data_IF_660289960790
#
_entry.id   IF_660289960790
#
_cell.length_a   1.000
_cell.length_b   1.000
_cell.length_c   1.000
_cell.angle_alpha   90.00
_cell.angle_beta   90.00
_cell.angle_gamma   90.00
#
_symmetry.space_group_name_H-M   'P 1'
#
loop_
_entity.id
_entity.type
_entity.pdbx_description
1 polymer ?
#
# COMPACT_ATOMS: atom_id res chain seq x y z
N UNK A 1 -4.51 22.72 -45.62
CA UNK A 1 -4.35 21.55 -45.13
C UNK A 1 -3.28 21.22 -45.53
N UNK A 2 -1.83 20.73 -46.54
CA UNK A 2 -1.45 19.90 -47.49
C UNK A 2 -1.68 18.41 -46.68
N UNK A 3 -1.77 17.28 -47.62
CA UNK A 3 -2.13 16.11 -47.33
C UNK A 3 -0.38 15.54 -46.56
N UNK A 4 0.63 15.76 -46.57
CA UNK A 4 1.73 15.88 -45.23
C UNK A 4 1.32 16.14 -43.73
N UNK A 5 1.04 17.87 -44.06
CA UNK A 5 0.48 18.79 -42.53
C UNK A 5 -0.59 17.71 -42.18
N UNK A 6 -1.66 17.30 -42.84
CA UNK A 6 -2.78 16.20 -42.39
C UNK A 6 -2.13 14.47 -42.00
N UNK A 7 -1.10 14.06 -42.31
CA UNK A 7 -1.03 12.87 -41.69
C UNK A 7 0.08 13.17 -40.58
N UNK A 8 0.65 14.28 -40.66
CA UNK A 8 1.71 14.66 -39.35
C UNK A 8 0.57 14.68 -38.19
N UNK A 9 -0.36 15.37 -38.36
CA UNK A 9 -1.58 15.65 -37.24
C UNK A 9 -2.20 14.36 -37.00
N UNK A 10 -2.59 13.27 -38.22
CA UNK A 10 -2.92 11.97 -37.44
C UNK A 10 -2.55 10.86 -36.62
N UNK A 11 -1.22 11.12 -37.35
CA UNK A 11 -0.32 10.75 -36.71
C UNK A 11 0.21 11.32 -34.78
N UNK A 12 0.05 12.19 -34.96
CA UNK A 12 0.28 12.96 -33.27
C UNK A 12 -0.91 12.25 -32.58
N UNK A 13 -2.01 12.55 -33.02
CA UNK A 13 -3.55 12.18 -32.65
C UNK A 13 -3.45 10.60 -32.38
N UNK A 14 -3.40 9.75 -33.42
CA UNK A 14 -3.33 8.71 -32.85
C UNK A 14 -2.33 7.87 -31.91
N UNK A 15 -1.29 8.77 -31.64
CA UNK A 15 0.17 8.74 -30.35
C UNK A 15 -0.92 8.77 -28.82
N UNK A 16 -1.48 9.86 -29.09
CA UNK A 16 -2.35 10.91 -27.71
C UNK A 16 -3.42 9.73 -27.42
N UNK A 17 -4.15 9.19 -28.22
CA UNK A 17 -5.04 7.97 -28.47
C UNK A 17 -5.05 6.78 -28.02
N UNK A 18 -3.66 6.25 -28.41
CA UNK A 18 -2.66 5.15 -27.77
C UNK A 18 -2.62 5.23 -26.07
N UNK A 19 -1.82 6.56 -26.29
CA UNK A 19 -1.56 6.84 -25.01
C UNK A 19 -2.47 7.05 -23.90
N UNK A 20 -3.89 7.47 -24.39
CA UNK A 20 -4.90 7.38 -23.16
C UNK A 20 -5.35 6.14 -23.29
N UNK A 21 -5.69 5.56 -24.31
CA UNK A 21 -6.08 3.79 -24.31
C UNK A 21 -5.39 3.25 -23.23
N UNK A 22 -3.83 3.24 -23.68
CA UNK A 22 -3.04 2.52 -22.56
C UNK A 22 -3.22 3.06 -20.87
N UNK A 23 -3.49 4.01 -20.57
CA UNK A 23 -3.74 4.64 -19.30
C UNK A 23 -4.87 4.11 -18.68
N UNK A 24 -6.06 3.98 -19.70
CA UNK A 24 -7.15 3.75 -19.08
C UNK A 24 -7.41 1.84 -19.46
N UNK A 25 -6.60 1.04 -19.52
CA UNK A 25 -6.48 -0.02 -19.43
C UNK A 25 -5.57 -0.51 -18.24
N UNK A 26 -4.40 -0.01 -18.30
CA UNK A 26 -3.62 0.55 -17.07
C UNK A 26 -4.33 -0.11 -15.50
N UNK A 27 -5.19 0.86 -15.24
CA UNK A 27 -6.52 0.53 -14.17
C UNK A 27 -6.50 -0.47 -14.09
N UNK A 28 -7.18 -0.86 -15.00
CA UNK A 28 -7.35 -2.47 -14.87
C UNK A 28 -6.60 -3.48 -14.38
N UNK A 29 -5.54 -3.24 -15.54
CA UNK A 29 -4.36 -4.40 -15.24
C UNK A 29 -3.58 -4.18 -13.62
N UNK A 30 -3.58 -2.95 -13.12
CA UNK A 30 -3.13 -2.66 -11.72
C UNK A 30 -4.10 -3.18 -11.18
N UNK A 31 -5.27 -3.07 -10.86
CA UNK A 31 -6.43 -3.90 -10.23
C UNK A 31 -6.38 -5.21 -10.10
N UNK A 32 -6.01 -5.80 -11.22
CA UNK A 32 -5.67 -7.11 -11.72
C UNK A 32 -4.71 -7.76 -10.86
N UNK A 33 -3.87 -6.69 -11.00
CA UNK A 33 -2.19 -7.06 -10.37
C UNK A 33 -2.62 -7.50 -8.72
N UNK A 34 -3.13 -6.20 -8.07
CA UNK A 34 -3.26 -6.35 -6.74
C UNK A 34 -4.05 -7.62 -6.30
N UNK A 35 -5.28 -7.28 -7.01
CA UNK A 35 -6.57 -8.84 -6.73
C UNK A 35 -5.51 -9.89 -7.03
N UNK A 36 -4.74 -10.18 -7.48
CA UNK A 36 -3.95 -11.69 -7.53
C UNK A 36 -2.97 -11.67 -6.64
N UNK A 37 -2.45 -10.82 -6.29
CA UNK A 37 -1.36 -10.52 -5.42
C UNK A 37 -2.11 -10.91 -3.76
N UNK A 38 -3.59 -10.14 -3.55
CA UNK A 38 -3.84 -10.40 -2.35
C UNK A 38 -4.45 -11.72 -2.54
N UNK A 39 -4.83 -12.55 -3.55
CA UNK A 39 -5.59 -13.72 -3.36
C UNK A 39 -4.58 -15.01 -3.62
N UNK A 40 -3.52 -14.70 -3.81
CA UNK A 40 -2.23 -15.67 -3.57
C UNK A 40 -1.62 -15.61 -2.38
N UNK A 41 -1.78 -14.40 -1.67
CA UNK A 41 -1.26 -14.37 -0.47
C UNK A 41 -2.26 -14.65 0.53
N UNK A 42 -3.65 -14.68 0.69
CA UNK A 42 -5.00 -15.20 1.68
C UNK A 42 -5.01 -16.69 1.32
N UNK A 43 -4.50 -17.39 0.19
CA UNK A 43 -4.10 -18.85 -0.32
C UNK A 43 -2.57 -19.53 -0.14
N UNK A 44 -2.42 -18.78 0.95
CA UNK A 44 -0.75 -19.13 1.06
C UNK A 44 0.34 -19.43 0.22
N UNK A 45 0.13 -19.04 -1.45
CA UNK A 45 1.12 -18.88 -2.30
C UNK A 45 2.14 -17.80 -2.53
N UNK A 46 2.94 -17.87 -1.56
CA UNK A 46 3.46 -16.99 -0.94
C UNK A 46 4.78 -16.66 -2.15
N UNK A 47 5.55 -17.87 -2.79
CA UNK A 47 6.33 -17.59 -3.72
C UNK A 47 5.34 -17.00 -4.72
N UNK A 48 4.09 -17.38 -4.97
CA UNK A 48 3.72 -16.58 -6.31
C UNK A 48 3.07 -15.55 -6.23
N UNK A 49 2.79 -14.66 -4.98
CA UNK A 49 2.83 -13.15 -4.38
C UNK A 49 4.24 -12.72 -5.20
N UNK A 50 4.96 -13.44 -5.35
CA UNK A 50 6.23 -12.33 -5.82
C UNK A 50 6.40 -12.06 -7.27
N UNK A 51 5.49 -13.03 -8.36
CA UNK A 51 5.39 -12.99 -9.79
C UNK A 51 4.45 -11.65 -9.87
N UNK A 52 3.78 -10.77 -9.25
CA UNK A 52 2.73 -10.06 -8.98
C UNK A 52 4.17 -8.34 -9.13
N UNK A 53 5.43 -8.83 -8.27
CA UNK A 53 6.15 -7.68 -8.19
C UNK A 53 7.38 -7.23 -9.49
N UNK A 54 7.72 -6.40 -9.20
CA UNK A 54 8.93 -6.17 -10.62
C UNK A 54 10.21 -6.46 -10.15
N UNK A 55 10.32 -7.40 -10.20
CA UNK A 55 11.33 -8.41 -8.98
C UNK A 55 12.45 -8.31 -10.09
N UNK A 56 12.90 -7.49 -11.10
CA UNK A 56 13.95 -6.90 -11.73
C UNK A 56 13.94 -5.96 -12.09
N UNK A 57 13.10 -4.78 -11.95
CA UNK A 57 13.57 -3.40 -11.23
C UNK A 57 14.12 -3.07 -10.24
N UNK A 58 15.20 -2.03 -10.75
CA UNK A 58 15.73 -1.87 -8.93
C UNK A 58 14.76 -0.91 -8.38
N UNK A 59 15.19 -0.66 -6.82
CA UNK A 59 14.76 -0.82 -5.57
C UNK A 59 13.10 -1.11 -5.62
N UNK A 60 12.79 -2.21 -6.09
CA UNK A 60 11.32 -2.98 -5.89
C UNK A 60 11.65 -3.25 -4.49
N UNK A 61 10.66 -2.83 -3.36
CA UNK A 61 10.71 -3.04 -2.13
C UNK A 61 9.09 -3.33 -1.47
N UNK A 62 8.68 -3.87 -0.32
CA UNK A 62 8.26 -4.09 0.70
C UNK A 62 8.11 -3.41 1.90
N UNK A 63 6.81 -2.81 2.71
CA UNK A 63 7.00 -2.95 3.96
C UNK A 63 5.85 -3.41 4.21
N UNK A 64 5.73 -4.08 5.45
CA UNK A 64 4.76 -5.23 6.28
C UNK A 64 4.76 -4.18 7.53
N UNK A 65 4.05 -3.09 8.33
CA UNK A 65 3.83 -3.04 8.89
C UNK A 65 4.89 -2.95 10.34
N UNK A 66 5.00 -3.17 11.19
CA UNK A 66 6.18 -3.13 12.07
C UNK A 66 7.29 -4.30 11.72
N UNK A 67 7.07 -5.02 10.59
CA UNK A 67 8.17 -6.29 10.40
C UNK A 67 9.31 -4.93 9.72
N UNK A 68 8.95 -3.83 8.91
CA UNK A 68 10.28 -3.02 8.26
C UNK A 68 10.11 -3.41 6.81
N UNK A 69 10.57 -2.72 6.38
CA UNK A 69 11.51 -2.82 4.70
C UNK A 69 12.12 -3.96 4.65
N UNK A 70 11.57 -4.54 3.31
CA UNK A 70 12.65 -5.87 2.68
C UNK A 70 13.01 -4.75 0.84
N UNK A 71 13.99 -4.60 0.64
CA UNK A 71 14.31 -4.24 -0.57
C UNK A 71 15.06 -4.80 -1.66
N UNK A 72 15.19 -4.90 -2.66
CA UNK A 72 15.16 -5.32 -3.97
C UNK A 72 14.94 -7.13 -4.38
N UNK A 73 14.91 -7.94 -5.45
CA UNK A 73 14.31 -8.94 -5.55
C UNK A 73 14.76 -9.97 -4.18
N UNK A 74 16.04 -9.83 -3.27
CA UNK A 74 16.32 -11.01 -2.49
C UNK A 74 15.79 -10.47 -1.12
N UNK A 75 15.08 -9.44 -0.68
CA UNK A 75 14.72 -8.72 0.25
C UNK A 75 13.52 -9.12 0.41
N UNK A 76 12.69 -8.90 -1.06
CA UNK A 76 11.71 -9.87 -1.39
C UNK A 76 11.21 -11.10 -1.26
N UNK A 77 12.43 -12.26 -1.75
CA UNK A 77 12.41 -13.40 -1.76
C UNK A 77 12.86 -13.99 0.20
N UNK A 78 13.54 -13.42 0.73
CA UNK A 78 13.88 -13.04 2.08
C UNK A 78 12.41 -13.09 3.03
N UNK A 79 11.66 -12.52 3.11
CA UNK A 79 10.51 -12.10 3.40
C UNK A 79 9.03 -13.06 3.29
N UNK A 80 9.00 -13.51 1.64
CA UNK A 80 7.99 -14.40 1.58
C UNK A 80 8.06 -15.91 1.32
N UNK A 81 9.54 -16.09 1.08
CA UNK A 81 9.47 -17.46 0.80
C UNK A 81 10.33 -17.88 2.24
N UNK A 82 11.24 -17.37 2.70
CA UNK A 82 12.16 -17.78 3.19
C UNK A 82 11.48 -17.82 4.71
N UNK A 83 11.00 -16.31 5.04
CA UNK A 83 10.74 -16.20 6.68
C UNK A 83 8.74 -16.73 5.85
N UNK A 84 8.04 -16.49 5.79
CA UNK A 84 6.24 -16.69 5.76
C UNK A 84 6.58 -17.61 5.20
N UNK A 85 6.99 -18.11 4.25
CA UNK A 85 6.10 -19.82 3.53
C UNK A 85 7.16 -20.97 4.37
N UNK A 86 8.07 -20.92 5.14
CA UNK A 86 8.84 -21.57 5.63
C UNK A 86 7.57 -21.71 7.22
N UNK A 87 7.92 -20.66 7.72
CA UNK A 87 7.27 -20.21 8.79
C UNK A 87 5.72 -21.52 8.57
N UNK A 88 4.95 -20.95 7.71
CA UNK A 88 3.75 -21.96 7.48
C UNK A 88 3.76 -23.20 6.99
N UNK A 89 4.81 -23.29 7.38
CA UNK A 89 5.26 -24.90 6.84
C UNK A 89 5.51 -25.53 7.79
N UNK A 90 6.20 -25.20 8.50
CA UNK A 90 6.93 -25.76 9.94
C UNK A 90 6.06 -25.96 10.82
N UNK A 91 5.08 -24.97 10.65
CA UNK A 91 3.60 -24.79 11.53
C UNK A 91 2.69 -25.90 11.69
N UNK A 92 2.60 -26.76 10.57
CA UNK A 92 1.47 -27.42 9.56
C UNK A 92 1.08 -26.84 8.88
N UNK A 93 1.43 -26.34 7.73
CA UNK A 93 1.30 -26.35 6.38
C UNK A 93 -0.27 -25.32 5.85
N UNK A 94 -0.59 -24.46 7.23
CA UNK A 94 -1.81 -23.61 7.10
C UNK A 94 -2.79 -24.50 7.64
N UNK A 95 -3.02 -25.05 8.00
CA UNK A 95 -4.11 -26.34 8.50
C UNK A 95 -4.82 -25.59 9.94
N UNK A 96 -5.95 -25.22 9.62
CA UNK A 96 -6.58 -24.27 10.38
C UNK A 96 -6.26 -22.86 10.34
N UNK A 97 -5.33 -22.24 9.82
CA UNK A 97 -5.04 -20.74 9.58
C UNK A 97 -6.50 -20.40 8.44
N UNK A 98 -6.92 -19.06 9.12
CA UNK A 98 -7.37 -18.15 8.14
C UNK A 98 -7.06 -16.67 7.93
N UNK A 99 -7.01 -16.40 7.15
CA UNK A 99 -5.60 -14.77 6.68
C UNK A 99 -6.66 -14.72 5.07
N UNK A 100 -7.16 -13.54 5.49
CA UNK A 100 -8.28 -12.77 4.42
C UNK A 100 -7.83 -11.57 4.68
N UNK A 101 -7.27 -11.02 3.29
CA UNK A 101 -7.16 -8.90 3.77
C UNK A 101 -7.79 -8.44 2.53
N UNK A 102 -9.49 -8.49 2.21
CA UNK A 102 -9.79 -8.71 0.99
C UNK A 102 -10.11 -6.71 0.76
N UNK A 103 -9.60 -6.51 -0.38
CA UNK A 103 -9.15 -5.03 -0.56
C UNK A 103 -10.22 -4.48 -1.20
N UNK A 104 -10.47 -2.63 -1.10
CA UNK A 104 -11.67 -2.17 -1.69
C UNK A 104 -11.22 -0.64 -1.40
N UNK A 105 -12.31 0.22 -2.10
CA UNK A 105 -12.17 1.39 -2.59
C UNK A 105 -10.79 1.46 -3.06
N UNK A 106 -10.52 1.01 -4.73
CA UNK A 106 -9.52 1.21 -5.41
C UNK A 106 -9.17 2.46 -5.90
N UNK A 107 -7.86 3.26 -5.41
CA UNK A 107 -8.21 4.71 -5.81
C UNK A 107 -6.17 4.13 -6.72
N UNK A 108 -6.52 4.78 -8.00
CA UNK A 108 -5.44 4.50 -8.69
C UNK A 108 -5.01 5.79 -9.49
N UNK A 109 -3.89 6.36 -9.80
CA UNK A 109 -3.52 7.25 -10.39
C UNK A 109 -2.47 6.96 -11.02
N UNK A 110 -2.70 6.96 -12.67
CA UNK A 110 -1.92 6.40 -13.64
C UNK A 110 -0.59 7.76 -14.49
N UNK A 111 0.31 7.34 -13.69
CA UNK A 111 0.97 8.90 -14.72
C UNK A 111 0.67 9.29 -16.07
N UNK A 112 1.22 10.68 -16.41
CA UNK A 112 0.52 11.14 -17.48
C UNK A 112 1.41 10.56 -18.63
N UNK A 113 2.43 9.71 -18.23
CA UNK A 113 3.41 9.06 -19.19
C UNK A 113 3.18 7.98 -19.74
N UNK A 114 2.33 7.30 -18.41
CA UNK A 114 1.57 5.89 -18.51
C UNK A 114 2.84 5.04 -18.30
N UNK A 115 4.11 5.46 -17.53
CA UNK A 115 5.07 4.49 -16.99
C UNK A 115 4.88 3.81 -15.58
N UNK A 116 4.42 4.65 -14.44
CA UNK A 116 4.38 4.14 -13.25
C UNK A 116 2.67 4.67 -13.14
N UNK A 117 2.18 3.99 -11.62
CA UNK A 117 1.12 4.50 -11.24
C UNK A 117 1.58 4.29 -9.49
N UNK A 118 0.48 5.09 -8.96
CA UNK A 118 0.28 5.47 -7.88
C UNK A 118 -0.92 4.76 -7.32
N UNK A 119 -1.24 4.04 -6.07
CA UNK A 119 -2.71 3.73 -5.83
C UNK A 119 -2.77 3.09 -4.60
N UNK A 120 -3.42 3.16 -3.84
CA UNK A 120 -4.49 2.86 -2.66
C UNK A 120 -5.49 2.21 -2.28
N UNK A 121 -5.93 1.28 -1.61
CA UNK A 121 -6.49 0.39 -1.00
C UNK A 121 -6.78 0.40 0.13
N UNK A 122 -8.28 0.03 0.72
CA UNK A 122 -8.58 -0.37 2.07
C UNK A 122 -8.74 -1.87 2.12
N UNK A 123 -8.40 -2.34 3.22
CA UNK A 123 -8.43 -3.31 3.37
C UNK A 123 -9.09 -3.88 5.25
N UNK A 124 -10.55 -4.85 5.05
CA UNK A 124 -10.38 -5.61 6.62
C UNK A 124 -10.96 -7.04 5.92
N UNK A 125 -10.44 -7.53 7.11
CA UNK A 125 -10.27 -9.20 7.21
C UNK A 125 -9.89 -9.87 8.28
N UNK A 126 -10.31 -11.20 8.13
CA UNK A 126 -10.14 -11.59 9.56
C UNK A 126 -9.13 -12.40 8.77
N UNK A 127 -7.95 -13.11 10.44
CA UNK A 127 -6.86 -13.32 10.81
C UNK A 127 -6.58 -14.46 11.46
N UNK A 128 -6.17 -15.20 11.75
CA UNK A 128 -5.70 -16.39 13.18
C UNK A 128 -4.54 -16.41 13.08
N UNK A 129 -4.01 -16.08 13.85
CA UNK A 129 -2.41 -16.70 14.66
C UNK A 129 -2.33 -17.17 15.51
N UNK A 130 -1.63 -18.88 15.87
CA UNK A 130 -1.28 -18.79 16.89
C UNK A 130 -0.46 -18.27 17.91
N UNK A 131 -0.81 -18.21 19.06
CA UNK A 131 0.36 -17.36 20.07
C UNK A 131 1.43 -18.21 20.31
N UNK A 132 1.96 -19.27 20.30
CA UNK A 132 2.55 -20.36 20.28
C UNK A 132 2.78 -21.14 19.23
N UNK A 133 3.06 -20.96 18.23
CA UNK A 133 2.79 -21.62 16.63
C UNK A 133 3.27 -22.96 16.85
N UNK A 134 4.61 -23.00 17.73
CA UNK A 134 5.17 -24.17 18.24
C UNK A 134 4.55 -25.10 18.62
N UNK A 135 3.69 -25.08 19.62
CA UNK A 135 2.63 -26.17 20.44
C UNK A 135 1.26 -26.55 19.29
N UNK A 136 1.42 -28.04 18.72
CA UNK A 136 0.63 -28.21 18.26
C UNK A 136 -0.87 -28.69 19.06
N UNK A 137 -0.96 -27.98 20.22
CA UNK A 137 -2.37 -28.15 20.83
C UNK A 137 -2.89 -26.36 21.28
N UNK A 138 -1.99 -25.60 20.92
CA UNK A 138 -2.29 -24.14 21.20
C UNK A 138 -3.59 -23.62 20.06
N UNK A 139 -4.39 -23.09 20.84
CA UNK A 139 -5.73 -22.96 19.87
C UNK A 139 -5.33 -21.78 19.00
N UNK A 140 -6.27 -21.18 18.10
CA UNK A 140 -5.85 -20.64 16.38
C UNK A 140 -6.59 -19.26 17.39
N UNK A 141 -6.04 -18.38 17.81
CA UNK A 141 -6.71 -16.61 17.91
C UNK A 141 -6.98 -16.34 16.73
N UNK A 142 -8.33 -15.68 17.20
CA UNK A 142 -9.13 -14.58 15.39
C UNK A 142 -8.72 -13.57 15.59
N UNK A 143 -7.98 -12.62 14.96
CA UNK A 143 -7.94 -11.74 14.86
C UNK A 143 -8.70 -10.47 13.67
N UNK A 144 -8.50 -9.12 13.80
CA UNK A 144 -9.22 -8.33 13.10
C UNK A 144 -8.05 -7.60 12.25
N UNK A 145 -7.86 -7.58 11.22
CA UNK A 145 -6.55 -6.91 10.16
C UNK A 145 -7.55 -5.72 9.69
N UNK A 146 -7.38 -4.60 9.98
CA UNK A 146 -7.76 -3.27 8.99
C UNK A 146 -6.90 -2.47 8.65
N UNK A 147 -6.82 -1.62 7.75
CA UNK A 147 -5.94 -1.08 7.83
C UNK A 147 -6.03 -0.41 5.76
N UNK A 148 -4.80 0.22 5.54
CA UNK A 148 -4.40 0.49 4.32
C UNK A 148 -3.00 -0.61 3.15
N UNK A 149 -3.19 -0.69 1.95
CA UNK A 149 -2.47 -0.91 1.16
C UNK A 149 -1.92 0.63 0.40
N UNK A 150 -1.04 1.17 0.26
CA UNK A 150 -0.39 2.01 -0.60
C UNK A 150 0.77 1.20 -1.16
N UNK A 151 0.69 1.80 -3.04
CA UNK A 151 1.44 1.02 -3.64
C UNK A 151 1.51 1.83 -4.94
N UNK A 152 3.40 1.67 -5.14
CA UNK A 152 3.69 2.42 -6.50
C UNK A 152 3.83 1.10 -7.65
N UNK A 153 3.64 1.20 -8.67
CA UNK A 153 3.52 0.17 -9.81
C UNK A 153 4.37 0.69 -11.40
N UNK A 154 4.71 0.02 -11.64
CA UNK A 154 5.54 0.25 -13.19
C UNK A 154 5.26 -0.98 -14.09
N UNK A 155 5.47 -0.45 -15.36
CA UNK A 155 5.61 -1.70 -16.04
C UNK A 155 7.25 -2.28 -16.52
N UNK A 156 6.62 -3.86 -16.37
CA UNK A 156 8.37 -4.57 -16.25
C UNK A 156 8.03 -5.59 -17.59
N UNK A 157 8.90 -5.62 -19.09
CA UNK A 157 7.87 -6.65 -19.82
C UNK A 157 6.87 -6.35 -20.25
N UNK A 158 6.51 -5.15 -19.81
CA UNK A 158 4.94 -4.77 -20.63
C UNK A 158 3.81 -5.13 -20.09
N UNK A 159 3.85 -5.78 -18.69
CA UNK A 159 3.31 -5.71 -17.50
C UNK A 159 3.11 -4.91 -16.46
N UNK A 160 1.80 -4.24 -15.89
CA UNK A 160 1.76 -3.40 -14.73
C UNK A 160 1.98 -4.45 -13.40
N UNK A 161 3.20 -4.30 -12.54
CA UNK A 161 4.21 -4.81 -11.30
C UNK A 161 3.80 -3.87 -10.25
N UNK A 162 3.89 -4.27 -9.36
CA UNK A 162 3.95 -3.77 -7.94
C UNK A 162 5.00 -3.64 -7.88
N UNK A 163 5.81 -1.82 -7.98
CA UNK A 163 7.19 -1.71 -7.67
C UNK A 163 7.87 -1.35 -5.81
N UNK A 164 7.03 -0.84 -5.12
CA UNK A 164 6.30 -0.64 -3.63
C UNK A 164 5.26 -1.01 -3.48
N UNK A 165 5.14 -1.64 -2.12
CA UNK A 165 3.99 -2.18 -1.37
C UNK A 165 4.38 -1.61 -0.01
N UNK A 166 3.56 -0.90 0.64
CA UNK A 166 3.28 -0.42 2.19
C UNK A 166 2.19 -1.00 2.48
N UNK A 167 2.29 -2.21 3.78
CA UNK A 167 0.68 -2.43 4.43
C UNK A 167 0.75 -2.02 5.44
N UNK A 168 -0.60 -0.74 5.98
CA UNK A 168 -0.37 -0.08 7.34
C UNK A 168 -1.71 -0.62 8.06
N UNK A 169 -1.89 -1.46 9.03
CA UNK A 169 -2.68 -1.75 9.27
C UNK A 169 -2.98 -0.68 10.81
N UNK A 170 -4.14 -0.38 10.20
CA UNK A 170 -4.90 0.58 11.49
C UNK A 170 -5.49 -0.17 12.95
N UNK A 171 -5.99 -1.45 12.86
CA UNK A 171 -6.61 -2.13 13.87
C UNK A 171 -5.65 -3.63 13.30
N UNK A 172 -5.09 -4.18 14.46
CA UNK A 172 -4.65 -5.40 14.70
C UNK A 172 -5.37 -6.02 16.25
N UNK A 173 -6.62 -6.70 16.36
CA UNK A 173 -7.01 -6.98 17.67
C UNK A 173 -8.02 -8.37 17.79
N UNK A 174 -7.18 -9.04 18.77
CA UNK A 174 -8.54 -9.96 18.88
C UNK A 174 -10.12 -9.75 18.37
N UNK A 175 -10.99 -10.70 17.73
CA UNK A 175 -11.92 -10.33 17.38
C UNK A 175 -12.94 -10.58 18.27
N UNK A 176 -12.77 -10.82 19.25
CA UNK A 176 -13.70 -11.37 21.01
C UNK A 176 -13.29 -9.53 21.41
N UNK A 177 -12.17 -8.77 21.13
CA UNK A 177 -11.88 -7.70 22.29
C UNK A 177 -12.19 -6.56 21.36
N UNK A 178 -12.78 -5.47 21.91
CA UNK A 178 -13.44 -4.10 20.97
C UNK A 178 -11.80 -3.62 20.56
N UNK A 179 -11.60 -3.06 19.75
CA UNK A 179 -10.56 -2.60 18.99
C UNK A 179 -9.88 -1.18 19.76
N UNK A 180 -10.97 -0.99 20.64
CA UNK A 180 -10.82 0.37 21.65
C UNK A 180 -9.82 0.21 22.70
N UNK A 181 -9.31 -1.65 22.70
CA UNK A 181 -8.76 -1.83 23.93
C UNK A 181 -6.89 -2.00 23.31
N UNK A 182 -7.00 -1.99 21.95
CA UNK A 182 -5.61 -2.38 21.39
C UNK A 182 -4.50 -1.65 22.04
N UNK A 183 -3.27 -2.02 21.52
CA UNK A 183 -2.31 -1.10 21.90
C UNK A 183 -1.34 -0.86 20.58
N UNK A 184 -0.82 0.12 20.17
CA UNK A 184 -0.08 0.03 18.83
C UNK A 184 1.30 -1.20 19.22
N UNK A 185 1.62 -1.47 17.95
CA UNK A 185 2.17 -2.92 18.06
C UNK A 185 3.56 -3.18 17.79
N UNK A 186 4.48 -1.37 17.81
CA UNK A 186 5.79 -0.99 17.89
C UNK A 186 6.51 -1.40 19.08
N UNK A 187 5.79 -1.85 20.41
CA UNK A 187 6.06 -2.26 21.45
C UNK A 187 6.59 -3.81 21.66
N UNK A 188 6.25 -4.49 20.30
CA UNK A 188 6.64 -5.63 20.34
C UNK A 188 7.72 -6.41 19.17
N UNK A 189 8.92 -6.37 19.93
CA UNK A 189 10.26 -6.89 19.10
C UNK A 189 10.23 -8.45 19.45
N UNK A 190 9.98 -9.03 18.31
CA UNK A 190 9.89 -10.52 17.95
C UNK A 190 11.51 -10.36 18.36
N UNK A 191 12.08 -11.87 19.25
CA UNK A 191 13.17 -12.05 19.54
C UNK A 191 14.06 -13.40 18.57
N UNK A 192 12.85 -13.76 17.97
CA UNK A 192 13.30 -14.87 17.10
C UNK A 192 13.36 -14.44 15.23
N UNK A 193 13.35 -13.31 15.38
CA UNK A 193 13.23 -12.47 13.98
C UNK A 193 14.53 -11.82 13.74
N UNK A 194 15.57 -12.60 12.83
CA UNK A 194 16.93 -11.96 12.73
C UNK A 194 16.84 -10.47 11.92
N UNK A 195 17.21 -9.09 12.38
CA UNK A 195 17.58 -8.28 11.55
C UNK A 195 15.93 -7.01 12.11
N UNK A 196 15.14 -7.68 12.77
CA UNK A 196 14.06 -7.05 13.22
C UNK A 196 14.21 -5.50 13.54
N UNK A 197 15.03 -5.53 14.82
CA UNK A 197 14.52 -3.77 15.62
C UNK A 197 15.49 -2.92 14.65
N UNK A 198 16.48 -3.45 13.52
CA UNK A 198 16.87 -2.51 12.67
C UNK A 198 16.72 -2.42 10.84
N UNK A 199 15.87 -2.95 11.14
CA UNK A 199 15.28 -2.69 9.70
C UNK A 199 14.44 -1.86 9.63
N UNK A 200 14.63 -0.72 8.33
CA UNK A 200 14.07 0.56 8.54
C UNK A 200 12.11 0.26 8.23
N UNK A 201 12.07 1.79 8.82
CA UNK A 201 10.08 1.13 9.13
C UNK A 201 9.91 2.80 8.67
N UNK A 202 8.72 2.86 7.56
CA UNK A 202 8.33 4.52 7.34
C UNK A 202 7.32 4.31 8.39
N UNK A 203 7.10 5.61 8.30
CA UNK A 203 5.16 5.69 9.12
C UNK A 203 4.16 5.31 8.91
N UNK A 204 3.79 4.52 9.70
CA UNK A 204 2.66 3.33 10.20
C UNK A 204 1.66 4.01 11.22
N UNK A 205 0.68 4.41 11.46
CA UNK A 205 0.00 4.73 13.01
C UNK A 205 -1.00 4.26 13.15
N UNK A 206 -0.98 3.03 14.47
CA UNK A 206 -2.17 2.54 14.11
C UNK A 206 -3.17 3.20 15.25
N UNK A 207 -4.39 2.67 15.33
CA UNK A 207 -5.16 3.34 16.12
C UNK A 207 -5.06 2.95 17.56
N UNK A 208 -4.98 4.37 18.23
CA UNK A 208 -4.95 4.63 19.76
C UNK A 208 -6.03 5.70 20.29
N UNK A 209 -6.54 4.68 20.78
CA UNK A 209 -7.98 6.13 21.73
C UNK A 209 -7.64 7.23 22.15
N UNK A 210 -6.36 7.16 22.65
CA UNK A 210 -5.61 8.87 23.29
C UNK A 210 -5.16 9.60 22.31
N UNK A 211 -4.88 9.23 20.62
CA UNK A 211 -4.59 9.57 19.65
C UNK A 211 -5.34 10.43 18.67
N UNK A 212 -5.03 11.70 18.08
CA UNK A 212 -6.08 12.07 16.86
C UNK A 212 -5.16 11.49 15.97
N UNK A 213 -5.99 10.97 15.20
CA UNK A 213 -5.59 9.88 13.48
C UNK A 213 -5.21 11.41 12.56
N UNK A 214 -4.25 11.59 11.86
CA UNK A 214 -4.01 12.04 11.32
C UNK A 214 -4.39 11.38 10.02
N UNK A 215 -4.49 12.20 8.78
CA UNK A 215 -4.60 12.36 7.60
C UNK A 215 -3.47 12.30 6.64
N UNK A 216 -2.92 10.76 6.70
CA UNK A 216 -1.85 9.81 6.38
C UNK A 216 -2.16 8.29 6.07
N UNK A 217 -1.54 7.85 5.15
CA UNK A 217 -0.72 8.58 4.23
C UNK A 217 -2.40 9.40 2.94
N UNK A 218 -1.65 10.57 2.80
CA UNK A 218 -2.28 10.90 1.60
C UNK A 218 -2.81 10.15 0.45
N UNK A 219 -4.24 10.48 -0.41
CA UNK A 219 -4.11 9.73 -1.17
C UNK A 219 -3.49 10.01 -2.56
N UNK A 220 -3.48 9.14 -3.53
CA UNK A 220 -1.79 9.55 -4.80
C UNK A 220 -2.86 10.62 -5.30
N UNK A 221 -2.32 11.69 -6.30
CA UNK A 221 -2.75 12.61 -6.78
C UNK A 221 -2.54 12.74 -8.49
N UNK A 222 -3.05 13.75 -8.97
CA UNK A 222 -2.70 12.85 -10.47
C UNK A 222 -0.88 13.40 -10.64
N UNK A 223 -0.45 13.02 -11.71
CA UNK A 223 0.97 13.47 -12.04
C UNK A 223 1.73 12.90 -12.97
N UNK A 224 2.45 13.82 -13.27
CA UNK A 224 2.94 13.59 -15.05
C UNK A 224 3.94 12.61 -15.41
N UNK A 225 4.94 12.30 -14.38
CA UNK A 225 5.85 11.23 -14.47
C UNK A 225 6.50 10.51 -12.81
N UNK A 226 7.26 9.64 -12.65
CA UNK A 226 8.03 9.42 -11.77
C UNK A 226 9.50 9.94 -11.59
N UNK A 227 9.58 10.97 -10.20
CA UNK A 227 10.40 11.74 -10.13
C UNK A 227 11.66 11.23 -9.11
N UNK A 228 11.84 9.48 -9.02
CA UNK A 228 12.99 8.87 -8.75
C UNK A 228 12.64 9.25 -6.97
N UNK A 229 12.55 10.31 -6.27
CA UNK A 229 12.93 10.09 -5.00
C UNK A 229 11.43 9.97 -4.64
N UNK A 230 10.45 10.02 -4.58
CA UNK A 230 8.98 10.75 -4.32
C UNK A 230 8.22 9.28 -4.74
N UNK A 231 8.18 8.18 -3.84
CA UNK A 231 7.81 6.94 -3.76
C UNK A 231 6.37 7.19 -2.99
N UNK A 232 4.95 6.35 -3.39
CA UNK A 232 3.93 6.84 -3.02
C UNK A 232 3.43 5.64 -1.36
N UNK A 233 3.83 4.49 -1.83
CA UNK A 233 4.55 3.40 -0.66
C UNK A 233 6.28 3.70 -0.14
N UNK A 234 5.93 3.42 1.23
CA UNK A 234 7.25 3.71 2.07
C UNK A 234 8.14 4.63 1.64
N UNK A 235 7.16 6.12 2.09
CA UNK A 235 7.22 7.10 1.98
C UNK A 235 7.60 7.88 3.53
N UNK A 236 8.25 8.73 4.25
CA UNK A 236 8.56 9.07 5.29
C UNK A 236 7.71 10.53 5.02
N UNK A 237 7.10 11.14 5.63
CA UNK A 237 6.66 12.24 6.34
C UNK A 237 7.66 13.06 6.28
N UNK A 238 7.55 14.22 5.51
CA UNK A 238 8.46 15.10 5.39
C UNK A 238 7.85 15.95 5.96
N UNK A 239 8.32 17.66 6.11
CA UNK A 239 7.60 19.06 6.55
C UNK A 239 6.86 19.25 4.57
N UNK A 240 7.23 18.67 3.85
CA UNK A 240 6.94 19.28 2.24
C UNK A 240 6.07 18.75 2.02
N UNK A 241 5.58 17.46 2.91
CA UNK A 241 4.25 16.42 2.52
C UNK A 241 2.76 17.41 3.04
N UNK A 242 3.22 18.42 3.88
CA UNK A 242 1.91 19.44 4.52
C UNK A 242 1.05 18.38 4.85
N UNK A 243 0.93 17.56 5.48
CA UNK A 243 0.26 16.84 6.41
C UNK A 243 -1.33 17.79 7.10
N UNK A 244 -2.37 17.59 6.38
CA UNK A 244 -3.45 18.31 6.57
C UNK A 244 -4.04 17.85 7.82
N UNK A 245 -3.27 18.42 9.37
CA UNK A 245 -4.10 18.10 10.59
C UNK A 245 -5.42 18.52 10.91
N UNK A 246 -6.22 18.28 11.74
CA UNK A 246 -7.53 19.51 12.59
C UNK A 246 -6.83 20.92 12.57
N UNK A 247 -7.57 21.70 12.60
CA UNK A 247 -7.08 23.13 13.09
C UNK A 247 -5.85 22.79 13.86
N UNK A 248 -6.04 22.43 15.22
CA UNK A 248 -5.47 22.54 16.36
C UNK A 248 -3.97 21.92 16.08
N UNK A 249 -3.87 21.46 14.63
CA UNK A 249 -2.30 20.79 14.72
C UNK A 249 -1.73 21.33 13.26
N UNK A 250 -2.27 22.40 12.82
CA UNK A 250 -1.62 22.58 11.83
C UNK A 250 -1.22 23.95 12.76
N UNK A 251 -0.50 24.86 12.07
CA UNK A 251 0.03 26.66 12.21
C UNK A 251 -1.24 27.49 12.16
N UNK A 252 -2.43 27.05 12.09
CA UNK A 252 -4.11 27.96 12.40
C UNK A 252 -4.40 27.59 13.48
N UNK A 253 -5.46 28.72 13.88
CA UNK A 253 -6.51 28.84 14.67
C UNK A 253 -7.70 28.36 13.80
N UNK A 254 -8.41 27.78 14.58
CA UNK A 254 -9.89 27.25 13.98
C UNK A 254 -10.56 28.25 12.80
N UNK A 255 -10.50 29.57 13.40
CA UNK A 255 -11.03 30.85 12.89
C UNK A 255 -10.58 30.76 11.20
N UNK A 256 -8.94 30.46 11.44
CA UNK A 256 -8.00 30.37 10.24
C UNK A 256 -8.35 29.43 8.91
N UNK A 257 -8.60 28.28 9.97
CA UNK A 257 -8.75 27.17 9.03
C UNK A 257 -10.14 26.89 8.70
N UNK A 258 -11.22 27.61 9.19
CA UNK A 258 -12.32 28.34 8.32
C UNK A 258 -12.27 28.71 7.35
N UNK A 259 -11.43 30.22 7.33
CA UNK A 259 -11.09 31.41 6.15
C UNK A 259 -9.99 30.48 5.24
N UNK A 260 -9.60 29.45 5.50
CA UNK A 260 -8.62 28.77 4.40
C UNK A 260 -9.62 27.44 3.69
N UNK A 261 -10.70 26.67 4.14
CA UNK A 261 -11.69 26.01 3.82
C UNK A 261 -12.22 27.11 3.02
N UNK A 262 -12.98 27.95 3.25
CA UNK A 262 -13.52 28.77 2.53
C UNK A 262 -13.04 29.74 1.17
N UNK A 263 -11.65 29.89 1.29
CA UNK A 263 -10.87 30.11 0.10
C UNK A 263 -10.43 29.14 -0.53
N UNK A 264 -10.35 28.02 -0.18
CA UNK A 264 -10.18 26.51 -1.31
C UNK A 264 -11.26 26.27 -1.55
N UNK A 265 -12.68 26.55 -1.35
CA UNK A 265 -14.01 25.91 -1.55
C UNK A 265 -13.99 25.83 -3.21
N UNK A 266 -14.29 25.12 -3.80
CA UNK A 266 -13.94 25.41 -5.55
C UNK A 266 -15.63 25.83 -5.76
N UNK A 267 -16.39 25.38 -4.82
CA UNK A 267 -18.10 25.38 -4.92
C UNK A 267 -18.44 26.80 -4.57
N UNK A 268 -17.76 27.82 -4.14
CA UNK A 268 -17.82 28.96 -3.47
C UNK A 268 -18.22 30.08 -4.81
N UNK A 269 -18.99 30.15 -5.58
CA UNK A 269 -19.08 31.62 -6.83
C UNK A 269 -20.37 30.89 -7.45
N UNK A 270 -20.74 29.64 -7.68
CA UNK A 270 -21.70 29.32 -8.84
C UNK A 270 -23.60 29.83 -8.48
N UNK A 271 -23.88 30.89 -7.24
CA UNK A 271 -24.91 30.81 -7.29
C UNK A 271 -25.41 32.33 -7.76
#
# INVERSE_FOLDING_TARGET
MGQEERLELLEKELEAVKLQLARAQAVTEIANTMARYNYYHSGGRQRDCLDQFAMRTPGVAIEIAMWGQYHEAEGLYENYVEGIAKHEQSIGARKGWYCEHPIYNPLIEVAADCKTAKAEWQTFGPETAKEHPEDPECPFDPNWMYGKYQADFIVENGHWKIWHLQIMPDIMCPTCKPFTEQRPHDDFVPTDMPGFAERQKSFCEEYDVNKVRKFWPQPPEPYGTFEGSRKHALHKPTAEDKIEYTFEQNDFTLEEYFVYLEEKDPWKGDN
#
